data_IF_945056726750
#
_entry.id   IF_945056726750
#
_cell.length_a   1.000
_cell.length_b   1.000
_cell.length_c   1.000
_cell.angle_alpha   90.00
_cell.angle_beta   90.00
_cell.angle_gamma   90.00
#
_symmetry.space_group_name_H-M   'P 1'
#
loop_
_entity.id
_entity.type
_entity.pdbx_description
1 polymer ?
#
# COMPACT_ATOMS: atom_id res chain seq x y z
N UNK A 1 14.43 -15.68 -0.16
CA UNK A 1 13.66 -15.55 1.36
C UNK A 1 14.12 -14.08 0.99
N UNK A 2 13.86 -12.67 1.81
CA UNK A 2 14.01 -11.35 1.89
C UNK A 2 15.64 -11.11 2.60
N UNK A 3 16.49 -11.07 3.28
CA UNK A 3 17.45 -11.19 3.92
C UNK A 3 18.21 -9.48 4.51
N UNK A 4 17.81 -9.15 5.35
CA UNK A 4 18.24 -8.00 5.80
C UNK A 4 19.36 -7.25 6.03
N UNK A 5 20.84 -8.33 5.65
CA UNK A 5 21.54 -8.22 5.50
C UNK A 5 22.07 -7.88 3.77
N UNK A 6 20.96 -8.12 3.09
CA UNK A 6 21.14 -8.02 1.30
C UNK A 6 20.80 -6.53 1.15
N UNK A 7 19.60 -6.37 1.77
CA UNK A 7 18.97 -5.42 1.25
C UNK A 7 18.65 -3.90 2.26
N UNK A 8 19.45 -3.60 3.93
CA UNK A 8 19.36 -3.43 4.33
C UNK A 8 18.44 -3.40 5.56
N UNK A 9 18.17 -3.05 6.67
CA UNK A 9 17.00 -3.23 7.28
C UNK A 9 16.09 -2.62 7.45
N UNK A 10 15.76 -1.18 7.01
CA UNK A 10 14.87 -0.45 6.48
C UNK A 10 14.05 -1.20 5.87
N UNK A 11 14.28 -1.74 4.55
CA UNK A 11 13.66 -1.95 3.60
C UNK A 11 13.00 -3.51 3.64
N UNK A 12 13.90 -4.16 4.61
CA UNK A 12 13.37 -5.37 5.36
C UNK A 12 11.63 -5.37 5.83
N UNK A 13 12.24 -4.56 7.18
CA UNK A 13 11.11 -3.94 7.98
C UNK A 13 9.92 -3.43 7.38
N UNK A 14 9.87 -2.66 6.35
CA UNK A 14 8.89 -2.02 5.62
C UNK A 14 8.24 -3.03 4.92
N UNK A 15 9.18 -3.69 3.82
CA UNK A 15 8.52 -5.09 2.90
C UNK A 15 7.66 -6.30 3.99
N UNK A 16 7.80 -6.24 5.20
CA UNK A 16 7.46 -7.28 6.37
C UNK A 16 6.20 -6.83 7.09
N UNK A 17 6.02 -5.30 7.60
CA UNK A 17 5.10 -4.61 7.38
C UNK A 17 4.01 -4.47 6.94
N UNK A 18 4.75 -4.39 5.42
CA UNK A 18 3.75 -4.32 4.61
C UNK A 18 2.79 -5.91 4.15
N UNK A 19 3.81 -6.85 4.04
CA UNK A 19 2.82 -7.90 4.39
C UNK A 19 2.16 -8.47 5.03
N UNK A 20 2.58 -7.93 6.82
CA UNK A 20 1.53 -8.12 7.79
C UNK A 20 0.20 -7.67 7.56
N UNK A 21 0.56 -6.78 6.91
CA UNK A 21 -0.76 -5.83 6.83
C UNK A 21 -1.98 -6.77 6.04
N UNK A 22 -1.42 -6.95 4.58
CA UNK A 22 -2.09 -7.31 3.66
C UNK A 22 -2.72 -8.55 4.05
N UNK A 23 -1.83 -9.12 4.79
CA UNK A 23 -2.27 -11.06 5.60
C UNK A 23 -3.57 -10.31 6.68
N UNK A 24 -3.47 -9.48 7.02
CA UNK A 24 -4.23 -8.79 8.32
C UNK A 24 -5.77 -8.88 7.58
N UNK A 25 -5.47 -8.04 6.17
CA UNK A 25 -6.75 -8.12 5.75
C UNK A 25 -7.25 -8.99 5.00
N UNK A 26 -6.32 -9.77 4.56
CA UNK A 26 -6.91 -11.08 4.17
C UNK A 26 -7.69 -12.30 4.69
N UNK A 27 -7.48 -12.23 6.28
CA UNK A 27 -7.38 -13.20 6.73
C UNK A 27 -9.35 -12.50 7.45
N UNK A 28 -9.52 -11.17 7.23
CA UNK A 28 -10.65 -10.35 7.58
C UNK A 28 -11.35 -9.96 6.46
N UNK A 29 -11.10 -10.50 5.00
CA UNK A 29 -12.00 -10.33 3.88
C UNK A 29 -13.11 -11.15 3.86
N UNK A 30 -12.97 -12.64 4.50
CA UNK A 30 -14.08 -13.29 4.62
C UNK A 30 -15.41 -13.10 5.54
N UNK A 31 -14.58 -12.55 6.97
CA UNK A 31 -15.36 -11.88 7.90
C UNK A 31 -16.43 -10.62 7.09
N UNK A 32 -15.59 -9.74 6.52
CA UNK A 32 -16.26 -8.97 5.62
C UNK A 32 -17.50 -9.22 4.51
N UNK A 33 -17.08 -10.36 4.08
CA UNK A 33 -18.20 -10.74 2.94
C UNK A 33 -19.44 -11.03 4.01
N UNK A 34 -19.21 -11.53 4.68
CA UNK A 34 -20.18 -12.63 5.34
C UNK A 34 -20.73 -11.67 6.04
N UNK A 35 -20.31 -10.94 7.32
CA UNK A 35 -21.03 -9.86 8.32
C UNK A 35 -20.92 -8.41 8.29
N UNK A 36 -20.29 -8.02 7.03
CA UNK A 36 -20.09 -6.09 6.73
C UNK A 36 -18.83 -6.17 7.23
N UNK A 37 -18.76 -4.21 6.83
CA UNK A 37 -17.61 -3.89 7.65
C UNK A 37 -17.77 -3.00 8.32
N UNK A 38 -19.21 -3.14 9.34
CA UNK A 38 -19.54 -2.20 10.26
C UNK A 38 -19.14 -3.28 12.05
N UNK A 39 -19.09 -4.36 11.56
CA UNK A 39 -19.10 -5.34 12.47
C UNK A 39 -17.16 -5.74 13.16
N UNK A 40 -16.37 -4.74 12.26
CA UNK A 40 -15.16 -5.41 12.83
C UNK A 40 -14.45 -4.64 13.82
N UNK A 41 -13.69 -4.28 14.42
CA UNK A 41 -13.23 -3.46 15.96
C UNK A 41 -12.71 -2.50 15.12
N UNK A 42 -12.48 -1.02 15.81
CA UNK A 42 -12.05 0.18 15.11
C UNK A 42 -10.55 0.17 14.34
N UNK A 43 -9.79 -0.93 15.36
CA UNK A 43 -8.58 -1.32 15.00
C UNK A 43 -8.48 -2.03 13.66
N UNK A 44 -9.21 -2.98 13.33
CA UNK A 44 -9.47 -3.66 12.55
C UNK A 44 -10.13 -3.17 10.96
N UNK A 45 -11.03 -2.45 11.25
CA UNK A 45 -11.26 -0.85 10.34
C UNK A 45 -10.00 -0.36 10.05
N UNK A 46 -9.19 -0.03 10.39
CA UNK A 46 -8.15 0.78 10.26
C UNK A 46 -6.78 0.18 9.85
N UNK A 47 -6.83 -1.39 10.11
CA UNK A 47 -6.21 -2.17 9.27
C UNK A 47 -6.43 -2.66 8.07
N UNK A 48 -7.63 -3.00 7.56
CA UNK A 48 -8.27 -2.72 6.42
C UNK A 48 -8.14 -1.36 5.61
N UNK A 49 -8.38 -0.14 6.15
CA UNK A 49 -8.47 0.84 5.07
C UNK A 49 -6.68 1.05 5.26
N UNK A 50 -5.91 0.40 6.07
CA UNK A 50 -4.41 0.79 5.41
C UNK A 50 -3.94 -0.15 4.76
N UNK A 51 -4.20 -1.42 4.39
CA UNK A 51 -4.29 -2.42 3.59
C UNK A 51 -4.59 -1.97 2.03
N UNK A 52 -6.05 -1.72 2.02
CA UNK A 52 -6.88 -1.02 0.67
C UNK A 52 -5.59 0.25 -0.01
N UNK A 53 -5.03 1.25 0.72
CA UNK A 53 -4.55 1.72 0.48
C UNK A 53 -2.80 1.26 0.03
N UNK A 54 -2.29 0.61 0.73
CA UNK A 54 -1.00 0.13 0.54
C UNK A 54 -1.29 -1.19 -0.93
N UNK A 55 -2.56 -1.79 -0.66
CA UNK A 55 -2.47 -2.14 -2.43
C UNK A 55 -2.86 -1.63 -3.48
N UNK A 56 -3.51 -0.52 -3.31
CA UNK A 56 -4.09 0.49 -4.59
C UNK A 56 -2.38 0.98 -4.95
N UNK A 57 -1.65 1.88 -4.38
CA UNK A 57 -0.48 2.45 -4.30
C UNK A 57 0.61 1.16 -4.82
N UNK A 58 0.47 0.09 -4.72
CA UNK A 58 1.29 -0.88 -5.44
C UNK A 58 1.16 -1.36 -6.87
N UNK A 59 0.17 0.02 -7.30
CA UNK A 59 -0.02 0.49 -8.95
C UNK A 59 0.58 0.89 -9.10
N UNK A 60 1.21 0.96 -10.58
CA UNK A 60 2.22 2.56 -11.25
C UNK A 60 1.78 2.42 -12.55
N UNK A 61 1.92 3.38 -13.38
CA UNK A 61 1.55 3.62 -14.55
C UNK A 61 3.14 3.29 -15.53
N UNK A 62 3.12 2.57 -16.43
CA UNK A 62 3.94 1.82 -16.96
C UNK A 62 3.89 2.69 -18.50
N UNK A 63 5.48 3.00 -18.83
CA UNK A 63 5.26 3.56 -20.19
C UNK A 63 5.37 3.27 -20.87
N UNK A 64 5.24 1.88 -20.84
CA UNK A 64 4.95 0.89 -22.40
C UNK A 64 3.67 1.21 -22.31
N UNK A 65 2.64 0.73 -20.97
CA UNK A 65 1.35 1.08 -21.42
C UNK A 65 0.91 2.76 -21.44
N UNK A 66 1.55 3.06 -21.70
CA UNK A 66 1.15 4.96 -21.94
C UNK A 66 -0.09 4.82 -23.18
N UNK A 67 0.00 4.39 -24.55
CA UNK A 67 -0.57 4.28 -25.39
C UNK A 67 -1.50 3.71 -25.60
N UNK A 68 -2.24 2.78 -24.60
CA UNK A 68 -3.39 2.09 -24.17
C UNK A 68 -4.22 2.44 -22.89
N UNK A 69 -3.49 3.39 -21.95
CA UNK A 69 -4.16 3.75 -20.38
C UNK A 69 -4.33 5.55 -20.80
N UNK A 70 -3.98 6.19 -21.65
CA UNK A 70 -3.15 7.83 -21.69
C UNK A 70 -2.52 8.22 -20.76
N UNK A 71 -2.09 7.27 -19.14
CA UNK A 71 -1.40 7.92 -18.21
C UNK A 71 0.38 7.79 -18.63
N UNK A 72 0.99 8.96 -18.29
CA UNK A 72 2.24 8.81 -18.44
C UNK A 72 3.08 7.89 -17.68
N UNK A 73 3.53 6.95 -17.96
CA UNK A 73 4.21 6.52 -16.82
C UNK A 73 5.41 6.74 -16.13
N UNK A 74 5.25 6.27 -15.05
CA UNK A 74 6.58 7.01 -13.81
C UNK A 74 7.56 5.77 -13.86
N UNK A 75 8.52 6.84 -12.85
CA UNK A 75 9.64 5.76 -12.74
C UNK A 75 10.00 5.77 -11.08
N UNK A 76 9.95 5.10 -10.18
CA UNK A 76 10.02 5.37 -8.93
C UNK A 76 11.60 5.02 -8.13
N UNK A 77 12.34 5.29 -7.51
CA UNK A 77 13.39 5.06 -6.48
C UNK A 77 13.00 4.21 -5.61
N UNK A 78 13.89 3.48 -5.29
CA UNK A 78 13.86 2.43 -4.21
C UNK A 78 13.88 2.92 -3.39
N UNK A 79 14.84 4.20 -2.96
CA UNK A 79 14.18 5.13 -1.57
C UNK A 79 13.07 5.48 -1.58
N UNK A 80 12.78 6.36 -2.28
CA UNK A 80 11.26 6.89 -2.59
C UNK A 80 10.16 5.52 -2.31
N UNK A 81 9.83 4.51 -2.65
CA UNK A 81 9.28 3.48 -2.42
C UNK A 81 9.38 3.10 -1.02
N UNK A 82 10.23 2.49 -0.25
CA UNK A 82 10.58 2.51 1.19
C UNK A 82 10.30 3.50 1.85
N UNK A 83 10.43 4.94 2.03
CA UNK A 83 9.87 5.94 2.35
C UNK A 83 8.27 5.77 2.57
N UNK A 84 8.16 5.78 1.49
CA UNK A 84 6.38 6.04 0.62
C UNK A 84 5.54 4.93 1.50
N UNK A 85 5.65 3.77 1.28
CA UNK A 85 5.37 2.47 2.20
C UNK A 85 5.81 2.76 3.62
N UNK A 86 6.43 3.52 4.19
CA UNK A 86 7.03 3.54 5.56
C UNK A 86 5.98 4.10 6.14
N UNK A 87 5.63 5.80 4.92
CA UNK A 87 4.64 6.22 5.54
C UNK A 87 3.36 6.13 6.00
N UNK A 88 2.67 5.31 4.79
CA UNK A 88 1.59 4.82 5.08
C UNK A 88 1.17 3.53 5.70
N UNK A 89 2.14 2.70 6.22
CA UNK A 89 2.37 1.61 7.36
C UNK A 89 2.07 1.96 9.00
N UNK A 90 2.85 3.57 8.92
CA UNK A 90 2.88 4.08 9.81
C UNK A 90 1.63 5.17 9.92
N UNK A 91 0.62 5.37 8.85
CA UNK A 91 -0.48 5.88 9.19
C UNK A 91 -0.49 7.78 9.10
N UNK A 92 0.97 7.99 8.42
CA UNK A 92 0.61 9.31 8.18
C UNK A 92 -0.55 9.96 7.26
N UNK A 93 -1.48 9.37 5.90
CA UNK A 93 -1.95 9.49 5.56
C UNK A 93 -3.65 8.65 5.60
N UNK A 94 -3.90 8.58 6.66
CA UNK A 94 -4.92 7.81 7.33
C UNK A 94 -6.38 8.63 6.41
N UNK A 95 -6.22 10.08 6.96
CA UNK A 95 -6.99 10.88 6.20
C UNK A 95 -7.39 11.13 4.65
N UNK A 96 -6.78 10.32 4.01
CA UNK A 96 -6.59 9.97 2.74
C UNK A 96 -7.66 9.13 1.87
N UNK A 97 -8.22 9.29 1.22
CA UNK A 97 -9.33 8.17 0.42
C UNK A 97 -8.64 6.83 -0.69
N UNK A 98 -8.58 5.89 -0.15
CA UNK A 98 -7.88 4.64 -0.97
C UNK A 98 -7.79 5.15 -2.42
N UNK A 99 -8.55 5.57 -2.82
CA UNK A 99 -8.93 5.89 -4.27
C UNK A 99 -7.58 6.79 -4.95
N UNK A 100 -7.03 7.92 -3.68
CA UNK A 100 -5.64 8.99 -3.79
C UNK A 100 -4.77 7.85 -4.26
N UNK A 101 -4.47 6.64 -3.71
CA UNK A 101 -3.53 5.94 -3.97
C UNK A 101 -2.78 5.70 -5.54
N UNK A 102 -4.50 5.09 -6.09
CA UNK A 102 -4.16 4.32 -7.49
C UNK A 102 -3.46 5.05 -8.38
N UNK A 103 -2.68 4.55 -9.14
CA UNK A 103 -1.95 4.90 -10.28
C UNK A 103 -1.57 6.14 -10.39
N UNK A 104 -0.23 5.63 -9.02
CA UNK A 104 0.43 7.20 -8.60
C UNK A 104 2.27 6.45 -8.97
N UNK A 105 2.72 7.48 -8.77
CA UNK A 105 4.17 7.01 -9.04
C UNK A 105 4.86 7.39 -7.52
N UNK A 106 4.86 8.49 -6.78
CA UNK A 106 5.89 8.48 -6.10
C UNK A 106 4.45 9.07 -4.77
N UNK A 107 4.32 8.75 -3.54
CA UNK A 107 3.46 9.13 -2.10
C UNK A 107 3.17 10.95 -2.29
N UNK A 108 4.21 11.79 -2.96
CA UNK A 108 4.26 13.03 -3.15
C UNK A 108 2.80 13.53 -3.98
N UNK A 109 2.30 12.43 -5.32
CA UNK A 109 1.30 12.41 -5.74
C UNK A 109 -0.26 11.94 -5.34
N UNK A 110 -0.26 11.74 -3.57
CA UNK A 110 -1.09 11.12 -3.24
C UNK A 110 -1.78 12.48 -2.57
N UNK A 111 -2.94 12.76 -2.22
CA UNK A 111 -3.57 13.81 -1.81
C UNK A 111 -4.85 14.00 -1.70
#
# INVERSE_FOLDING_TARGET
>A
ILDPNVVGQEHYDVARGVQQILQRYKDLQDIIAILGMEELSEEDKLAVSRARKVQRFLSQPFHVAETFTGKPGKYVKLEDTIKSFKEIIEGKYDALNEQDFYMKGGIEEVE
#
